data_IF_233573958504
#
_entry.id   IF_233573958504
#
_cell.length_a   1.000
_cell.length_b   1.000
_cell.length_c   1.000
_cell.angle_alpha   90.00
_cell.angle_beta   90.00
_cell.angle_gamma   90.00
#
_symmetry.space_group_name_H-M   'P 1'
#
loop_
_entity.id
_entity.type
_entity.pdbx_description
1 polymer ?
#
# COMPACT_ATOMS: atom_id res chain seq x y z
N UNK A 1 -9.16 -6.59 10.24
CA UNK A 1 -10.33 -5.68 9.57
C UNK A 1 -9.65 -5.56 8.54
N UNK A 2 -9.96 -5.61 6.98
CA UNK A 2 -10.02 -4.87 6.10
C UNK A 2 -10.80 -3.80 5.51
N UNK A 3 -10.27 -2.27 5.25
CA UNK A 3 -10.93 -1.76 4.44
C UNK A 3 -11.15 -1.74 2.95
N UNK A 4 -12.10 -1.64 2.32
CA UNK A 4 -12.92 -1.75 1.53
C UNK A 4 -13.86 -0.75 0.56
N UNK A 5 -14.07 -0.66 0.02
CA UNK A 5 -15.24 -0.25 -0.66
C UNK A 5 -15.76 -0.62 -2.41
N UNK A 6 -16.93 -1.01 -2.66
CA UNK A 6 -16.89 -1.28 -3.97
C UNK A 6 -16.96 0.00 -5.19
N UNK A 7 -16.30 0.99 -4.94
CA UNK A 7 -16.30 1.85 -5.64
C UNK A 7 -14.40 1.89 -6.22
N UNK A 8 -13.81 0.58 -5.03
CA UNK A 8 -12.73 0.28 -6.32
C UNK A 8 -12.75 -0.44 -7.06
N UNK A 9 -14.04 -1.14 -7.60
CA UNK A 9 -14.20 -1.82 -9.06
C UNK A 9 -14.63 -0.95 -10.06
N UNK A 10 -14.76 0.27 -9.92
CA UNK A 10 -14.72 1.55 -11.04
C UNK A 10 -13.97 1.31 -11.61
N UNK A 11 -14.43 1.25 -13.52
CA UNK A 11 -13.53 1.78 -14.64
C UNK A 11 -13.13 2.64 -14.63
N UNK A 12 -11.34 3.12 -14.79
CA UNK A 12 -11.10 4.16 -14.72
C UNK A 12 -10.00 4.15 -15.89
N UNK A 13 -9.72 5.32 -16.88
CA UNK A 13 -8.59 5.23 -17.42
C UNK A 13 -7.15 4.75 -17.27
N UNK A 14 -7.27 3.26 -17.67
CA UNK A 14 -5.36 2.95 -17.19
C UNK A 14 -5.03 2.07 -18.41
N UNK A 15 -4.15 1.09 -17.46
CA UNK A 15 -3.23 0.18 -18.66
C UNK A 15 -3.87 -1.32 -18.33
N UNK A 16 -4.45 -1.99 -18.91
CA UNK A 16 -5.23 -3.05 -18.99
C UNK A 16 -4.94 -4.41 -17.68
N UNK A 17 -3.51 -4.21 -17.37
CA UNK A 17 -3.24 -5.24 -16.42
C UNK A 17 -3.73 -4.20 -15.15
N UNK A 18 -3.73 -3.40 -14.98
CA UNK A 18 -3.93 -2.13 -13.72
C UNK A 18 -5.90 -2.06 -13.68
N UNK A 19 -6.75 -3.19 -13.68
CA UNK A 19 -8.21 -3.03 -13.77
C UNK A 19 -8.88 -3.51 -12.26
N UNK A 20 -10.50 -3.80 -12.44
CA UNK A 20 -11.24 -4.16 -11.37
C UNK A 20 -10.82 -5.37 -10.87
N UNK A 21 -10.52 -6.52 -11.48
CA UNK A 21 -10.29 -7.64 -11.32
C UNK A 21 -9.61 -8.14 -11.07
N UNK A 22 -8.26 -7.47 -10.37
CA UNK A 22 -7.25 -7.37 -9.50
C UNK A 22 -8.52 -7.74 -8.03
N UNK A 23 -8.94 -6.30 -7.61
CA UNK A 23 -10.03 -6.26 -6.15
C UNK A 23 -10.91 -7.34 -6.20
N UNK A 24 -11.62 -7.62 -7.66
CA UNK A 24 -12.89 -9.41 -7.43
C UNK A 24 -11.69 -10.25 -6.97
N UNK A 25 -11.01 -10.63 -7.74
CA UNK A 25 -10.18 -11.67 -7.24
C UNK A 25 -9.62 -12.05 -5.59
N UNK A 26 -9.74 -11.09 -5.08
CA UNK A 26 -8.77 -11.07 -3.76
C UNK A 26 -9.91 -10.74 -3.06
N UNK A 27 -11.13 -10.11 -3.40
CA UNK A 27 -12.41 -9.89 -2.47
C UNK A 27 -13.11 -11.34 -2.51
N UNK A 28 -13.53 -12.05 -3.57
CA UNK A 28 -13.82 -13.71 -3.87
C UNK A 28 -13.69 -14.43 -2.86
N UNK A 29 -12.20 -14.55 -2.17
CA UNK A 29 -11.53 -15.36 -1.54
C UNK A 29 -11.65 -14.94 -0.03
N UNK A 30 -11.58 -13.11 0.58
CA UNK A 30 -11.97 -12.94 1.48
C UNK A 30 -13.30 -12.59 3.28
N UNK A 31 -14.25 -12.27 1.70
CA UNK A 31 -15.44 -11.77 1.29
C UNK A 31 -15.96 -12.51 2.99
N UNK A 32 -16.10 -14.00 2.70
CA UNK A 32 -17.07 -13.95 4.17
C UNK A 32 -16.04 -14.60 5.34
N UNK A 33 -14.39 -14.12 5.25
CA UNK A 33 -13.67 -14.10 6.62
C UNK A 33 -13.35 -12.91 7.03
N UNK A 34 -13.45 -11.86 6.41
CA UNK A 34 -12.78 -10.35 6.66
C UNK A 34 -14.04 -9.56 6.88
N UNK A 35 -13.34 -9.07 8.15
CA UNK A 35 -14.59 -7.56 8.43
C UNK A 35 -14.14 -6.48 7.55
N UNK A 36 -14.94 -6.40 6.66
CA UNK A 36 -15.04 -5.27 5.77
C UNK A 36 -15.56 -3.94 6.47
N UNK A 37 -14.59 -2.40 6.09
CA UNK A 37 -14.86 -1.17 6.28
C UNK A 37 -15.03 -0.56 5.40
N UNK A 38 -15.97 0.06 5.11
CA UNK A 38 -15.86 1.26 4.20
C UNK A 38 -15.16 2.54 4.23
N UNK A 39 -14.13 3.22 3.88
CA UNK A 39 -13.56 4.50 3.82
C UNK A 39 -14.52 5.68 3.52
N UNK A 40 -14.06 6.89 3.75
CA UNK A 40 -14.48 7.73 3.40
C UNK A 40 -13.10 8.52 2.18
N UNK A 41 -13.00 9.54 1.39
CA UNK A 41 -11.82 10.38 0.54
C UNK A 41 -11.17 11.07 1.64
N UNK A 42 -10.20 10.96 1.68
CA UNK A 42 -9.18 11.83 2.18
C UNK A 42 -9.60 13.07 1.67
N UNK A 43 -8.99 13.91 2.82
CA UNK A 43 -9.22 15.92 2.48
C UNK A 43 -7.92 15.84 1.31
N UNK A 44 -8.07 17.28 0.47
CA UNK A 44 -6.91 18.23 -0.17
C UNK A 44 -6.18 18.14 0.76
N UNK A 45 -6.24 19.04 1.80
CA UNK A 45 -5.00 18.94 2.85
C UNK A 45 -4.30 17.78 2.93
N UNK A 46 -4.60 16.47 3.49
CA UNK A 46 -3.79 15.24 3.60
C UNK A 46 -3.27 14.62 2.17
N UNK A 47 -3.65 14.92 0.93
CA UNK A 47 -2.94 15.11 -0.40
C UNK A 47 -1.29 16.24 -0.23
N UNK A 48 -2.02 17.39 -0.03
CA UNK A 48 -0.69 18.38 0.34
C UNK A 48 0.19 18.12 1.04
N UNK A 49 0.35 17.47 2.03
CA UNK A 49 1.41 16.53 3.13
C UNK A 49 2.01 15.81 1.98
N UNK A 50 1.80 15.56 1.20
CA UNK A 50 2.95 14.59 -0.01
C UNK A 50 2.87 14.77 -1.25
N UNK A 51 1.92 15.48 -1.76
CA UNK A 51 2.19 15.83 -3.33
C UNK A 51 1.79 17.19 -3.05
N UNK A 52 2.47 17.99 -4.60
CA UNK A 52 2.59 19.53 -4.97
C UNK A 52 0.99 19.84 -5.56
N UNK A 53 0.52 20.93 -5.77
CA UNK A 53 -0.83 21.34 -5.78
C UNK A 53 -0.81 20.93 -7.86
N UNK A 54 0.81 20.77 -8.04
CA UNK A 54 0.86 20.93 -9.78
C UNK A 54 0.26 19.60 -9.57
N UNK A 55 0.55 18.34 -9.07
CA UNK A 55 0.23 16.76 -8.84
C UNK A 55 -0.87 16.60 -9.40
N UNK A 56 -1.85 17.27 -8.13
CA UNK A 56 -3.30 17.32 -7.38
C UNK A 56 -4.13 17.52 -8.68
N UNK A 57 -3.77 19.07 -9.29
CA UNK A 57 -4.51 19.32 -10.53
C UNK A 57 -4.88 18.70 -12.10
N UNK A 58 -3.46 18.09 -11.99
CA UNK A 58 -3.12 16.72 -13.13
C UNK A 58 -4.15 16.17 -13.14
N UNK A 59 -4.16 15.30 -11.66
CA UNK A 59 -4.55 14.22 -11.44
C UNK A 59 -6.60 14.73 -11.28
N UNK A 60 -6.35 15.96 -10.99
CA UNK A 60 -8.37 16.63 -10.95
C UNK A 60 -8.95 16.50 -12.30
N UNK A 61 -8.28 16.65 -13.29
CA UNK A 61 -8.82 16.76 -14.96
C UNK A 61 -9.28 15.50 -14.91
N UNK A 62 -9.34 14.84 -14.59
CA UNK A 62 -10.10 13.24 -15.04
C UNK A 62 -10.85 13.15 -13.36
N UNK A 63 -12.12 13.51 -13.32
CA UNK A 63 -12.65 13.17 -11.74
C UNK A 63 -13.17 11.79 -11.79
N UNK A 64 -13.22 10.90 -12.70
CA UNK A 64 -13.54 9.29 -11.92
C UNK A 64 -12.01 9.12 -11.24
N UNK A 65 -10.69 9.08 -11.99
CA UNK A 65 -9.34 9.30 -11.45
C UNK A 65 -9.35 9.82 -10.60
N UNK A 66 -8.94 11.46 -10.09
CA UNK A 66 -9.31 11.36 -8.91
C UNK A 66 -9.99 11.11 -7.23
N UNK A 67 -11.53 11.20 -7.88
CA UNK A 67 -12.51 10.66 -7.01
C UNK A 67 -12.38 9.29 -6.18
N UNK A 68 -11.76 8.28 -7.06
CA UNK A 68 -11.64 6.96 -6.80
C UNK A 68 -9.79 6.91 -6.31
N UNK A 69 -8.61 7.88 -6.54
CA UNK A 69 -7.58 7.71 -6.23
C UNK A 69 -7.84 8.30 -4.33
N UNK A 70 -8.73 9.19 -4.51
CA UNK A 70 -8.58 10.03 -3.00
C UNK A 70 -9.72 9.10 -2.27
N UNK A 71 -10.28 8.16 -2.66
CA UNK A 71 -10.73 7.38 -2.09
C UNK A 71 -9.96 5.98 -0.90
N UNK A 72 -9.06 5.41 -2.31
CA UNK A 72 -7.72 4.94 -2.14
C UNK A 72 -7.02 5.63 -1.03
N UNK A 73 -6.51 6.35 -1.15
CA UNK A 73 -5.80 6.90 -0.11
C UNK A 73 -5.86 7.29 1.09
N UNK A 74 -7.59 7.55 1.41
CA UNK A 74 -8.46 7.49 2.57
C UNK A 74 -8.91 6.16 3.37
N UNK A 75 -8.75 5.15 2.51
CA UNK A 75 -8.64 3.53 2.65
C UNK A 75 -7.39 3.22 3.34
N UNK A 76 -6.07 4.13 3.18
CA UNK A 76 -4.84 3.89 3.54
C UNK A 76 -4.84 4.52 5.11
N UNK A 77 -5.77 5.62 5.04
CA UNK A 77 -5.53 6.24 5.85
C UNK A 77 -6.30 5.78 7.33
N UNK A 78 -7.70 4.81 6.97
CA UNK A 78 -8.67 4.23 8.05
C UNK A 78 -7.75 2.84 8.18
N UNK A 79 -6.82 2.33 7.46
CA UNK A 79 -6.28 0.99 7.22
C UNK A 79 -5.21 1.39 8.63
N UNK A 80 -4.30 2.50 8.29
CA UNK A 80 -3.23 3.03 9.54
C UNK A 80 -3.90 3.40 10.78
N UNK A 81 -5.14 3.83 10.77
CA UNK A 81 -5.69 4.30 12.40
C UNK A 81 -6.26 3.34 12.71
N UNK A 82 -6.71 2.25 12.02
CA UNK A 82 -7.12 0.77 12.74
C UNK A 82 -5.96 0.54 12.84
N UNK A 83 -4.97 0.49 12.56
CA UNK A 83 -3.55 -0.81 12.97
C UNK A 83 -3.48 -0.45 14.58
N UNK A 84 -3.38 1.08 14.92
CA UNK A 84 -3.51 1.47 16.33
C UNK A 84 -4.08 0.45 17.20
N UNK A 85 -4.89 -0.32 17.09
CA UNK A 85 -6.00 -1.39 18.06
C UNK A 85 -5.95 -2.70 17.37
N UNK A 86 -5.75 -3.00 16.19
CA UNK A 86 -5.18 -4.60 15.63
C UNK A 86 -5.01 -3.96 14.06
N UNK A 87 -4.18 -5.22 13.99
CA UNK A 87 -3.53 -5.33 12.73
C UNK A 87 -4.64 -5.25 11.01
N UNK A 88 -4.44 -4.42 10.44
CA UNK A 88 -5.41 -4.38 8.81
C UNK A 88 -4.82 -4.19 7.65
N UNK A 89 -5.63 -4.77 6.89
CA UNK A 89 -5.41 -4.48 5.45
C UNK A 89 -6.25 -3.55 4.77
N UNK A 90 -5.98 -2.55 3.78
CA UNK A 90 -6.39 -1.69 2.73
C UNK A 90 -6.39 -2.91 1.19
N UNK A 91 -7.47 -3.15 1.40
CA UNK A 91 -8.28 -3.82 -0.20
C UNK A 91 -8.22 -2.37 -1.35
N UNK A 92 -7.17 -1.59 -1.87
CA UNK A 92 -7.69 -0.31 -2.29
C UNK A 92 -6.92 -0.25 -3.65
N UNK A 93 -7.42 0.78 -4.68
CA UNK A 93 -7.60 0.59 -5.88
C UNK A 93 -7.82 2.45 -6.21
N UNK A 94 -6.65 2.83 -7.11
CA UNK A 94 -5.18 2.26 -7.84
C UNK A 94 -4.42 2.81 -6.41
N UNK A 95 -2.83 1.95 -7.18
CA UNK A 95 -1.64 1.83 -6.02
C UNK A 95 -1.48 3.28 -6.11
N UNK A 96 -0.17 3.19 -4.96
CA UNK A 96 0.32 4.42 -5.01
C UNK A 96 2.15 4.74 -4.81
N UNK A 97 2.73 3.83 -4.60
CA UNK A 97 4.08 3.72 -4.18
C UNK A 97 4.72 4.16 -5.39
N UNK A 98 4.82 4.59 -6.76
CA UNK A 98 5.01 5.39 -7.80
C UNK A 98 4.93 6.74 -7.59
N UNK A 99 3.93 7.19 -7.13
CA UNK A 99 3.57 8.56 -6.78
C UNK A 99 4.93 9.73 -6.25
N UNK A 100 5.74 10.20 -6.31
CA UNK A 100 6.36 11.01 -5.33
C UNK A 100 5.64 12.58 -5.63
N UNK A 101 6.18 13.59 -4.86
CA UNK A 101 5.71 14.55 -4.65
C UNK A 101 5.43 15.41 -6.07
N UNK A 102 6.01 15.78 -6.71
CA UNK A 102 5.95 16.45 -8.30
C UNK A 102 6.03 15.64 -9.49
N UNK A 103 5.42 13.91 -9.08
CA UNK A 103 5.70 13.46 -10.40
C UNK A 103 4.30 12.15 -9.89
N UNK A 104 3.74 11.63 -10.84
CA UNK A 104 3.28 10.05 -10.42
C UNK A 104 3.46 9.35 -12.02
N UNK A 105 3.57 7.87 -11.99
CA UNK A 105 3.50 7.07 -12.48
C UNK A 105 3.32 5.51 -12.21
N UNK A 106 3.65 4.40 -13.02
CA UNK A 106 3.09 3.43 -12.39
C UNK A 106 1.78 2.87 -12.26
N UNK A 107 0.65 3.19 -12.50
CA UNK A 107 -0.79 3.14 -12.42
C UNK A 107 -1.15 4.19 -11.30
N UNK A 108 0.08 4.79 -10.49
CA UNK A 108 0.04 5.41 -8.82
C UNK A 108 -0.54 6.72 -9.15
N UNK A 109 -1.56 7.01 -8.73
CA UNK A 109 -2.08 8.84 -8.51
C UNK A 109 -1.26 9.47 -7.77
N UNK A 110 -1.79 9.14 -6.40
CA UNK A 110 -0.80 9.32 -5.07
C UNK A 110 -0.95 8.60 -4.11
N UNK A 111 0.28 8.75 -3.12
CA UNK A 111 0.94 7.85 -2.80
C UNK A 111 0.15 7.55 -1.25
N UNK A 112 -0.74 6.70 -1.39
CA UNK A 112 -1.30 6.01 -0.16
C UNK A 112 -0.75 5.53 0.77
N UNK A 113 0.55 5.25 0.98
CA UNK A 113 1.16 4.58 2.43
C UNK A 113 1.83 6.30 2.84
N UNK A 114 2.25 7.09 1.79
CA UNK A 114 3.12 8.04 2.50
C UNK A 114 1.72 9.03 3.22
N UNK A 115 0.88 9.18 2.06
CA UNK A 115 -0.37 9.98 3.16
C UNK A 115 -1.13 9.38 4.12
N UNK A 116 -1.10 7.62 4.26
CA UNK A 116 -1.75 7.64 5.99
C UNK A 116 -0.72 7.97 6.79
N UNK A 117 0.83 7.80 6.79
CA UNK A 117 1.40 7.98 7.63
C UNK A 117 1.48 9.39 7.86
N UNK A 118 1.74 10.36 6.83
CA UNK A 118 1.85 11.69 7.17
C UNK A 118 0.86 12.37 7.93
N UNK A 119 -0.58 11.69 7.78
CA UNK A 119 -1.80 11.96 8.41
C UNK A 119 -1.79 11.42 9.82
N UNK A 120 -1.10 10.27 10.04
CA UNK A 120 -1.46 9.91 11.45
C UNK A 120 0.01 10.85 12.70
N UNK A 121 1.28 11.16 11.89
CA UNK A 121 2.17 12.09 12.24
C UNK A 121 2.04 13.30 12.50
N UNK A 122 0.87 13.79 11.31
CA UNK A 122 0.39 15.78 11.73
C UNK A 122 -0.77 15.51 12.64
N UNK A 123 -1.77 14.44 13.15
CA UNK A 123 -2.64 14.55 13.79
C UNK A 123 -2.17 14.30 15.49
N UNK A 124 -0.37 13.50 15.63
CA UNK A 124 -0.22 13.06 17.17
C UNK A 124 -0.75 11.88 17.18
N UNK A 125 -1.15 10.90 16.22
CA UNK A 125 -1.27 9.43 16.78
C UNK A 125 -0.22 8.80 16.87
N UNK A 126 0.86 8.91 16.43
CA UNK A 126 2.28 8.29 15.83
C UNK A 126 3.40 9.32 16.04
N UNK A 127 5.11 9.09 16.26
CA UNK A 127 5.65 9.53 16.61
C UNK A 127 6.82 9.17 15.60
N UNK A 128 7.10 8.08 14.94
CA UNK A 128 7.27 7.58 13.93
C UNK A 128 6.83 6.43 13.24
N UNK A 129 7.23 5.71 12.05
CA UNK A 129 7.00 4.62 11.43
C UNK A 129 8.12 4.01 11.15
N UNK A 130 8.13 2.99 10.26
CA UNK A 130 8.74 2.28 9.42
C UNK A 130 7.47 1.86 8.25
N UNK A 131 8.10 1.98 6.99
CA UNK A 131 7.53 1.42 5.83
C UNK A 131 8.24 0.64 4.99
N UNK A 132 7.43 -0.63 5.00
CA UNK A 132 8.13 -1.95 3.87
C UNK A 132 7.81 -1.80 3.01
N UNK A 133 8.49 -1.55 1.68
CA UNK A 133 7.68 -1.82 0.81
C UNK A 133 8.41 -3.51 -0.21
N UNK A 134 7.31 -4.59 -0.63
CA UNK A 134 7.55 -5.70 -1.05
C UNK A 134 6.89 -6.08 -2.04
N UNK A 135 6.18 -5.00 -2.94
CA UNK A 135 6.31 -4.81 -4.30
C UNK A 135 7.63 -4.78 -5.17
N UNK A 136 7.36 -5.93 -6.24
CA UNK A 136 8.76 -6.11 -7.30
C UNK A 136 9.68 -4.67 -7.64
N UNK A 137 8.63 -3.58 -7.38
CA UNK A 137 9.22 -2.53 -8.34
C UNK A 137 9.42 -1.40 -7.31
N UNK A 138 10.83 -0.48 -7.42
CA UNK A 138 11.00 0.10 -6.07
C UNK A 138 10.07 1.06 -6.61
N UNK A 139 9.60 1.48 -5.07
CA UNK A 139 8.60 2.23 -4.20
C UNK A 139 9.66 3.98 -4.76
N UNK A 140 9.76 4.24 -5.94
CA UNK A 140 10.62 5.49 -5.89
C UNK A 140 9.45 6.54 -5.24
N UNK A 141 8.50 6.82 -5.54
CA UNK A 141 7.61 7.87 -4.94
C UNK A 141 7.37 8.07 -3.58
N UNK A 142 7.46 7.06 -2.63
CA UNK A 142 7.15 6.79 -1.11
C UNK A 142 8.70 6.95 -0.85
N UNK A 143 9.63 6.68 -1.29
CA UNK A 143 10.89 7.23 -1.24
C UNK A 143 11.28 8.69 -1.17
N UNK A 144 10.81 9.14 -2.48
CA UNK A 144 10.56 10.47 -2.62
C UNK A 144 10.36 11.85 -1.58
N UNK A 145 9.08 11.09 -1.50
CA UNK A 145 7.99 11.66 -0.22
C UNK A 145 8.96 11.43 1.17
N UNK A 146 9.42 10.27 1.76
CA UNK A 146 9.88 9.85 3.03
C UNK A 146 11.46 10.59 3.34
N UNK A 147 12.18 10.38 2.52
CA UNK A 147 13.49 10.44 2.52
C UNK A 147 14.12 11.74 3.37
N UNK A 148 13.79 12.56 3.08
CA UNK A 148 13.93 13.67 4.65
C UNK A 148 12.89 13.51 6.07
N UNK A 149 12.44 12.97 6.06
CA UNK A 149 11.66 12.92 7.08
C UNK A 149 12.51 11.97 8.19
N UNK A 150 12.92 12.18 8.99
CA UNK A 150 13.87 11.46 10.07
C UNK A 150 12.92 10.81 10.67
N UNK A 151 10.95 10.86 11.09
CA UNK A 151 11.06 9.95 12.00
C UNK A 151 10.16 8.90 10.78
N UNK A 152 10.52 8.66 9.68
CA UNK A 152 10.20 7.55 8.71
C UNK A 152 11.32 6.46 8.43
N UNK A 153 11.28 5.56 8.53
CA UNK A 153 12.13 4.72 8.12
C UNK A 153 11.64 3.99 6.84
N UNK A 154 12.60 4.06 5.61
CA UNK A 154 11.52 3.35 4.39
C UNK A 154 13.00 2.16 4.10
N UNK A 155 11.99 1.03 3.76
CA UNK A 155 12.86 0.06 3.23
C UNK A 155 11.96 -0.67 1.93
N UNK A 156 12.61 -0.73 0.98
CA UNK A 156 12.32 -1.39 -0.29
C UNK A 156 13.08 -2.90 -0.45
N UNK A 157 12.46 -3.96 -0.57
CA UNK A 157 13.15 -4.96 -0.73
C UNK A 157 13.09 -5.17 -2.40
N UNK A 158 14.30 -5.24 -2.86
CA UNK A 158 15.09 -5.58 -3.67
C UNK A 158 15.89 -6.74 -4.03
N UNK A 159 14.91 -7.90 -3.99
CA UNK A 159 15.43 -8.88 -4.23
C UNK A 159 15.73 -10.14 -5.14
N UNK A 160 16.92 -10.92 -5.61
CA UNK A 160 17.11 -10.86 -6.47
C UNK A 160 16.65 -13.01 -6.61
N UNK A 161 16.40 -13.27 -5.28
CA UNK A 161 15.87 -14.91 -5.05
C UNK A 161 14.91 -14.56 -3.97
N UNK A 162 14.57 -16.06 -3.80
CA UNK A 162 13.68 -16.31 -2.62
C UNK A 162 14.50 -15.48 -1.31
N UNK A 163 15.81 -16.23 -1.22
CA UNK A 163 16.03 -16.76 0.32
C UNK A 163 16.55 -15.09 0.47
N UNK A 164 17.35 -14.38 -1.02
CA UNK A 164 17.71 -13.00 -0.53
C UNK A 164 16.21 -12.10 0.02
N UNK A 165 14.96 -12.44 -0.97
CA UNK A 165 14.12 -11.48 0.11
C UNK A 165 13.82 -12.02 1.27
N UNK A 166 13.52 -13.00 1.79
CA UNK A 166 13.59 -13.19 3.02
C UNK A 166 14.40 -12.74 4.12
N UNK A 167 16.15 -12.54 3.76
CA UNK A 167 17.07 -12.37 4.18
C UNK A 167 16.69 -10.63 4.67
N UNK A 168 16.86 -10.11 3.53
CA UNK A 168 16.38 -8.62 3.23
C UNK A 168 15.01 -7.90 4.19
N UNK A 169 13.71 -9.24 4.10
CA UNK A 169 12.87 -8.36 4.95
C UNK A 169 13.09 -8.63 6.65
N UNK A 170 13.62 -9.67 6.64
CA UNK A 170 14.10 -9.94 8.60
C UNK A 170 14.80 -8.84 8.55
N UNK A 171 16.04 -8.89 7.55
CA UNK A 171 17.09 -7.29 8.32
C UNK A 171 16.18 -6.18 8.34
N UNK A 172 14.87 -5.75 7.45
CA UNK A 172 14.07 -4.91 7.60
C UNK A 172 13.35 -4.95 9.30
N UNK A 173 12.89 -5.62 9.27
CA UNK A 173 12.11 -6.13 10.55
C UNK A 173 12.88 -5.81 11.92
N UNK A 174 14.09 -5.95 11.99
CA UNK A 174 14.94 -6.68 13.17
C UNK A 174 14.44 -5.05 14.39
N UNK A 175 14.40 -4.03 14.14
CA UNK A 175 14.09 -2.76 15.03
C UNK A 175 12.55 -2.54 15.06
N UNK A 176 11.60 -3.03 14.41
CA UNK A 176 10.11 -2.74 14.05
C UNK A 176 9.90 -2.57 15.21
N UNK A 177 9.75 -3.64 15.71
CA UNK A 177 8.97 -2.94 17.51
C UNK A 177 9.33 -2.03 18.07
N UNK A 178 9.96 -1.21 17.74
CA UNK A 178 10.41 0.19 17.88
C UNK A 178 9.89 1.31 17.35
N UNK A 179 9.23 0.93 16.30
CA UNK A 179 8.56 2.23 15.62
C UNK A 179 6.94 2.06 16.60
N UNK A 180 6.46 3.19 16.60
CA UNK A 180 4.87 3.51 16.85
C UNK A 180 4.00 2.72 15.77
N UNK A 181 4.24 2.61 14.31
CA UNK A 181 3.96 2.04 13.55
C UNK A 181 4.19 1.40 12.36
N UNK A 182 3.65 -0.19 11.94
CA UNK A 182 4.83 -0.50 10.82
C UNK A 182 3.69 -0.30 9.28
N UNK A 183 4.34 0.07 8.55
CA UNK A 183 3.14 -0.12 7.36
C UNK A 183 3.88 -0.64 6.24
N UNK A 184 3.13 -1.57 5.59
CA UNK A 184 3.69 -2.46 4.36
C UNK A 184 2.99 -1.85 2.79
N UNK A 185 3.89 -1.64 2.02
CA UNK A 185 3.29 -1.32 0.78
C UNK A 185 3.24 -2.86 0.01
N UNK A 186 2.10 -4.17 0.11
CA UNK A 186 1.79 -5.23 -0.46
C UNK A 186 1.87 -5.54 -1.65
N UNK A 187 3.16 -5.00 -2.95
CA UNK A 187 2.40 -5.74 -4.03
C UNK A 187 2.71 -7.12 -4.14
N UNK A 188 2.42 -7.96 -5.09
CA UNK A 188 1.91 -9.41 -5.11
C UNK A 188 2.68 -9.83 -6.83
N UNK A 189 2.99 -8.64 -7.22
CA UNK A 189 4.06 -9.07 -8.87
C UNK A 189 5.05 -9.82 -8.29
N UNK A 190 5.64 -10.01 -7.43
CA UNK A 190 6.64 -10.81 -6.96
C UNK A 190 6.38 -12.36 -7.27
N UNK A 191 4.71 -12.38 -7.36
CA UNK A 191 4.61 -13.91 -7.47
C UNK A 191 5.19 -14.76 -8.90
N UNK A 192 5.51 -15.62 -8.24
CA UNK A 192 5.91 -16.64 -8.85
C UNK A 192 5.87 -16.93 -10.80
N UNK A 193 4.41 -16.42 -10.67
CA UNK A 193 3.34 -16.72 -12.16
C UNK A 193 3.32 -15.37 -12.58
N UNK A 194 3.10 -14.48 -11.67
CA UNK A 194 3.88 -12.79 -12.08
C UNK A 194 5.26 -12.65 -12.87
N UNK A 195 4.97 -11.18 -12.86
CA UNK A 195 6.04 -10.36 -13.32
C UNK A 195 7.38 -10.93 -12.80
N UNK A 196 7.54 -11.03 -11.52
CA UNK A 196 8.81 -10.83 -10.75
C UNK A 196 9.41 -13.01 -10.64
N UNK A 197 8.37 -13.74 -10.90
CA UNK A 197 8.85 -14.86 -10.92
C UNK A 197 9.87 -15.41 -9.30
N UNK A 198 9.29 -14.59 -8.62
CA UNK A 198 10.44 -15.17 -7.38
C UNK A 198 9.32 -16.07 -5.94
N UNK A 199 8.33 -15.35 -5.48
CA UNK A 199 7.46 -15.96 -4.20
C UNK A 199 6.84 -17.06 -4.72
N UNK A 200 6.02 -17.85 -3.85
CA UNK A 200 5.20 -18.81 -4.07
C UNK A 200 3.76 -18.16 -2.90
N UNK A 201 2.65 -18.81 -3.17
CA UNK A 201 1.97 -18.60 -2.32
C UNK A 201 1.55 -18.19 -1.07
N UNK A 202 2.15 -19.60 -0.72
CA UNK A 202 3.12 -20.05 0.68
C UNK A 202 3.73 -18.43 1.39
N UNK A 203 4.22 -17.72 0.52
CA UNK A 203 5.81 -17.15 1.11
C UNK A 203 4.86 -15.94 1.63
N UNK A 204 3.67 -15.92 0.69
CA UNK A 204 3.42 -14.55 1.74
C UNK A 204 2.70 -14.65 2.71
N UNK A 205 2.09 -15.84 2.81
CA UNK A 205 1.29 -16.14 4.54
C UNK A 205 2.84 -15.59 5.32
N UNK A 206 3.75 -16.68 5.15
CA UNK A 206 5.02 -16.07 6.05
C UNK A 206 5.41 -14.92 6.06
N UNK A 207 5.24 -14.42 4.91
CA UNK A 207 5.71 -12.72 5.34
C UNK A 207 4.73 -12.47 6.07
N UNK A 208 3.32 -12.26 5.95
CA UNK A 208 2.50 -11.75 7.21
C UNK A 208 2.31 -12.02 8.13
N UNK A 209 2.82 -13.24 8.85
CA UNK A 209 2.94 -13.76 10.01
C UNK A 209 4.30 -13.08 10.72
N UNK A 210 5.78 -12.91 9.34
CA UNK A 210 6.54 -11.87 10.14
C UNK A 210 6.44 -10.36 10.71
N UNK A 211 5.65 -9.66 9.62
CA UNK A 211 4.95 -8.48 9.81
C UNK A 211 4.33 -8.18 11.10
N UNK A 212 3.55 -8.73 11.18
CA UNK A 212 2.43 -8.60 12.46
C UNK A 212 3.05 -9.24 13.36
N UNK A 213 3.86 -10.10 13.03
CA UNK A 213 4.87 -10.32 14.82
C UNK A 213 5.90 -9.06 15.15
N UNK A 214 6.50 -8.54 13.97
CA UNK A 214 7.29 -7.98 14.27
C UNK A 214 6.77 -6.27 15.02
N UNK A 215 5.92 -5.94 14.23
CA UNK A 215 4.88 -4.86 15.18
C UNK A 215 3.18 -5.32 15.33
N UNK A 216 2.76 -4.70 16.16
CA UNK A 216 1.49 -5.26 16.28
C UNK A 216 0.76 -4.39 15.97
N UNK A 217 1.13 -2.83 16.03
CA UNK A 217 0.30 -1.57 15.06
C UNK A 217 0.73 -2.06 13.58
N UNK A 218 0.23 -2.64 13.34
CA UNK A 218 0.61 -3.15 11.49
C UNK A 218 -0.25 -3.05 10.91
N UNK A 219 -0.37 -2.23 9.43
CA UNK A 219 -1.19 -2.26 8.20
C UNK A 219 -0.66 -2.48 6.69
N UNK A 220 -0.94 -2.96 6.12
CA UNK A 220 -0.54 -3.38 4.55
C UNK A 220 -1.93 -2.65 3.77
N UNK A 221 -1.50 -2.34 2.49
CA UNK A 221 -2.35 -2.09 1.46
C UNK A 221 -1.68 -2.23 0.12
N UNK A 222 -2.82 -2.59 -0.51
CA UNK A 222 -2.35 -3.21 -2.34
C UNK A 222 -1.36 -2.01 -3.00
N UNK A 223 -0.58 -2.55 -3.15
CA UNK A 223 -0.43 -2.08 -4.44
C UNK A 223 0.05 -3.05 -5.81
N UNK A 224 1.27 -3.32 -6.56
CA UNK A 224 1.04 -3.83 -7.92
C UNK A 224 0.67 -5.66 -7.29
N UNK A 225 0.50 -6.25 -8.61
CA UNK A 225 0.38 -7.83 -8.59
C UNK A 225 -0.99 -8.16 -9.66
N UNK A 226 -0.69 -8.45 -10.80
CA UNK A 226 -1.40 -8.88 -12.16
C UNK A 226 -1.89 -10.12 -12.65
N UNK A 227 -1.11 -11.05 -11.69
CA UNK A 227 -2.00 -12.63 -12.22
C UNK A 227 -2.60 -12.69 -11.66
N UNK A 228 -4.16 -12.20 -11.99
CA UNK A 228 -5.54 -12.58 -11.52
C UNK A 228 -5.69 -13.63 -11.17
N UNK A 229 -5.96 -14.72 -11.89
CA UNK A 229 -6.17 -16.14 -11.69
C UNK A 229 -6.01 -16.70 -9.80
N UNK A 230 -4.60 -16.22 -9.48
CA UNK A 230 -4.13 -16.76 -7.99
C UNK A 230 -3.65 -15.29 -7.28
N UNK A 231 -3.99 -14.01 -8.05
CA UNK A 231 -3.78 -12.96 -6.99
C UNK A 231 -4.78 -13.06 -5.38
N UNK A 232 -6.03 -13.60 -5.42
CA UNK A 232 -6.73 -13.94 -4.46
C UNK A 232 -6.37 -14.78 -3.09
N UNK A 233 -5.79 -15.68 -3.64
CA UNK A 233 -5.62 -16.71 -2.78
C UNK A 233 -3.58 -16.37 -2.31
N UNK A 234 -3.00 -15.32 -2.85
CA UNK A 234 -1.75 -14.80 -2.19
C UNK A 234 -2.09 -14.18 -1.05
#
# INVERSE_FOLDING_TARGET
PTIYSNKFLTDYMTVDCENPDRISSILSEIRDIAHLTEPSPCEVSDLLMCHSEIIIKLVMKDKTVYETARLSAGGAIKAAETALDTPSFALIRPPGHHAGHNFNGGFCFFNNMAIAIKNLLSRGFISDALIIDIDLHYGNGTYDIVKDDKRIDFWNIDASSRDDFFQQLSKALQDASSFDILGCSAGFDTYIRDWGSLLFTRDYKEIAGMLVAANPHFFAILEGGYYIPDLGVN
#
